data_IF_864950565065
#
_entry.id   IF_864950565065
#
_cell.length_a   1.000
_cell.length_b   1.000
_cell.length_c   1.000
_cell.angle_alpha   90.00
_cell.angle_beta   90.00
_cell.angle_gamma   90.00
#
_symmetry.space_group_name_H-M   'P 1'
#
loop_
_entity.id
_entity.type
_entity.pdbx_description
1 polymer ?
#
# COMPACT_ATOMS: atom_id res chain seq x y z
N UNK A 1 -10.49 -17.91 -31.41
CA UNK A 1 -10.88 -18.63 -29.84
C UNK A 1 -10.19 -17.23 -28.96
N UNK A 2 -12.04 -17.00 -28.20
CA UNK A 2 -12.20 -15.95 -27.25
C UNK A 2 -11.32 -16.85 -26.11
N UNK A 3 -10.38 -16.22 -25.52
CA UNK A 3 -9.69 -16.97 -23.99
C UNK A 3 -10.13 -16.17 -23.09
N UNK A 4 -11.17 -16.72 -22.15
CA UNK A 4 -11.87 -16.42 -20.87
C UNK A 4 -10.80 -16.84 -20.06
N UNK A 5 -10.68 -14.73 -19.22
CA UNK A 5 -9.73 -15.29 -17.92
C UNK A 5 -10.72 -14.90 -16.99
N UNK A 6 -10.59 -16.11 -15.90
CA UNK A 6 -10.75 -16.17 -14.68
C UNK A 6 -10.52 -14.93 -13.93
N UNK A 7 -10.82 -13.82 -13.38
CA UNK A 7 -10.21 -13.38 -12.28
C UNK A 7 -10.72 -13.82 -10.92
N UNK A 8 -10.51 -14.14 -10.31
CA UNK A 8 -10.17 -14.62 -8.99
C UNK A 8 -10.29 -13.27 -8.33
N UNK A 9 -11.07 -13.37 -7.32
CA UNK A 9 -11.75 -11.81 -6.77
C UNK A 9 -11.24 -12.29 -5.24
N UNK A 10 -10.48 -11.50 -4.67
CA UNK A 10 -10.17 -11.40 -3.26
C UNK A 10 -11.00 -11.01 -2.66
N UNK A 11 -11.65 -11.87 -1.33
CA UNK A 11 -12.48 -12.00 -0.41
C UNK A 11 -12.38 -10.47 0.24
N UNK A 12 -13.17 -9.44 0.36
CA UNK A 12 -13.08 -8.27 1.42
C UNK A 12 -12.95 -8.64 2.94
N UNK A 13 -12.15 -8.74 3.34
CA UNK A 13 -12.10 -8.72 4.78
C UNK A 13 -12.81 -7.68 5.45
N UNK A 14 -14.06 -7.63 6.03
CA UNK A 14 -14.31 -7.18 7.21
C UNK A 14 -13.61 -7.19 8.21
N UNK A 15 -13.05 -6.41 8.70
CA UNK A 15 -12.42 -5.88 10.19
C UNK A 15 -13.42 -5.71 11.16
N UNK A 16 -14.10 -6.10 12.10
CA UNK A 16 -14.76 -5.93 12.80
C UNK A 16 -14.16 -4.96 13.97
N UNK A 17 -14.66 -3.74 13.92
CA UNK A 17 -13.75 -2.63 14.95
C UNK A 17 -14.59 -3.71 16.41
N UNK A 18 -13.39 -4.58 17.48
CA UNK A 18 -13.90 -4.72 18.76
C UNK A 18 -13.34 -3.18 19.18
N UNK A 19 -14.69 -2.43 19.45
CA UNK A 19 -14.67 -2.02 20.36
C UNK A 19 -14.55 -2.43 22.05
N UNK A 20 -13.06 -2.73 22.05
CA UNK A 20 -13.13 -2.89 23.56
C UNK A 20 -13.71 -2.01 24.77
N UNK A 21 -14.21 -2.25 25.33
CA UNK A 21 -14.88 -1.15 26.62
C UNK A 21 -13.77 -0.15 27.56
N UNK A 22 -13.78 1.06 27.10
CA UNK A 22 -13.51 1.64 28.40
C UNK A 22 -14.12 1.57 29.23
N UNK A 23 -13.45 0.84 30.43
CA UNK A 23 -14.31 0.89 32.17
C UNK A 23 -14.10 2.21 32.53
N UNK A 24 -15.40 2.71 32.93
CA UNK A 24 -15.99 3.84 33.69
C UNK A 24 -16.59 3.44 34.49
N UNK A 25 -16.32 3.27 35.94
CA UNK A 25 -16.87 2.86 37.34
C UNK A 25 -18.05 3.36 37.37
N UNK A 26 -19.24 3.22 37.70
CA UNK A 26 -20.43 3.57 39.09
C UNK A 26 -21.80 2.87 39.05
N UNK A 27 -22.26 2.01 39.93
CA UNK A 27 -23.50 2.46 40.73
C UNK A 27 -24.54 1.13 40.19
N UNK A 28 -24.29 0.28 40.43
CA UNK A 28 -25.59 -0.70 41.37
C UNK A 28 -26.74 -1.13 40.64
N UNK A 29 -27.10 -2.49 39.86
CA UNK A 29 -28.43 -3.39 40.56
C UNK A 29 -28.19 -4.41 40.38
N UNK A 30 -29.11 -4.98 41.39
CA UNK A 30 -29.40 -6.99 41.62
C UNK A 30 -29.71 -7.22 40.16
N UNK A 31 -29.30 -8.48 39.90
CA UNK A 31 -30.76 -9.62 39.70
C UNK A 31 -29.68 -11.06 39.09
N UNK A 32 -30.15 -11.60 40.06
CA UNK A 32 -30.34 -13.37 40.25
C UNK A 32 -30.47 -14.02 38.77
N UNK A 33 -30.23 -15.12 38.49
CA UNK A 33 -31.01 -16.26 38.28
C UNK A 33 -29.71 -17.71 38.10
N UNK A 34 -30.30 -18.75 38.53
CA UNK A 34 -29.17 -19.90 38.78
C UNK A 34 -29.77 -20.70 37.49
N UNK A 35 -29.19 -21.67 37.86
CA UNK A 35 -29.43 -23.13 36.81
C UNK A 35 -28.42 -23.64 35.72
N UNK A 36 -27.65 -24.80 35.50
CA UNK A 36 -27.69 -25.93 35.95
C UNK A 36 -27.70 -27.24 35.05
N UNK A 37 -26.52 -28.34 35.80
CA UNK A 37 -26.16 -29.30 34.88
C UNK A 37 -25.55 -29.79 33.70
N UNK A 38 -24.14 -29.95 34.00
CA UNK A 38 -24.25 -31.47 33.41
C UNK A 38 -24.18 -32.26 32.54
N UNK A 39 -22.92 -32.48 32.16
CA UNK A 39 -23.00 -34.34 31.18
C UNK A 39 -23.02 -34.48 29.77
N UNK A 40 -21.59 -35.14 29.41
CA UNK A 40 -21.71 -34.96 27.93
C UNK A 40 -19.85 -36.10 27.54
N UNK A 41 -19.89 -36.78 27.61
CA UNK A 41 -19.13 -37.72 27.66
C UNK A 41 -19.21 -38.02 26.01
N UNK A 42 -17.93 -38.23 25.30
CA UNK A 42 -17.51 -38.46 24.37
C UNK A 42 -16.57 -39.28 23.69
N UNK A 43 -16.24 -40.41 24.18
CA UNK A 43 -14.94 -41.02 24.22
C UNK A 43 -14.22 -41.25 22.82
N UNK A 44 -13.23 -41.28 22.18
CA UNK A 44 -12.09 -42.06 21.63
C UNK A 44 -12.38 -41.96 20.04
N UNK A 45 -11.13 -41.66 19.86
CA UNK A 45 -10.52 -41.79 18.26
C UNK A 45 -9.02 -41.60 18.06
N UNK A 46 -8.47 -42.24 18.57
CA UNK A 46 -6.70 -42.04 17.78
C UNK A 46 -6.63 -41.85 16.60
N UNK A 47 -5.17 -40.79 16.77
CA UNK A 47 -4.26 -41.34 15.06
C UNK A 47 -3.87 -39.93 14.47
N UNK A 48 -2.33 -39.78 14.65
CA UNK A 48 -1.88 -39.57 13.52
C UNK A 48 -1.31 -37.94 13.48
N UNK A 49 -0.12 -37.80 13.61
CA UNK A 49 0.48 -36.27 12.82
C UNK A 49 0.54 -35.26 14.25
N UNK A 50 1.41 -35.38 15.10
CA UNK A 50 1.96 -33.60 14.96
C UNK A 50 3.04 -33.39 14.56
N UNK A 51 2.68 -33.49 13.29
CA UNK A 51 3.46 -32.03 12.54
C UNK A 51 3.19 -30.38 12.96
N UNK A 52 4.29 -30.45 13.41
CA UNK A 52 4.00 -28.97 13.55
C UNK A 52 3.83 -27.66 12.23
N UNK A 53 2.52 -26.94 12.53
CA UNK A 53 2.47 -26.32 11.68
C UNK A 53 3.37 -24.91 12.31
N UNK A 54 4.75 -24.75 11.92
CA UNK A 54 5.24 -23.59 11.88
C UNK A 54 4.38 -22.37 11.53
N UNK A 55 3.51 -22.25 12.16
CA UNK A 55 2.88 -20.38 12.37
C UNK A 55 3.66 -19.35 11.83
N UNK A 56 4.21 -19.72 10.65
CA UNK A 56 4.93 -18.29 10.17
C UNK A 56 3.99 -17.51 9.91
N UNK A 57 3.10 -16.89 11.02
CA UNK A 57 2.45 -15.64 11.03
C UNK A 57 3.00 -15.05 9.65
N UNK A 58 2.51 -13.95 9.27
CA UNK A 58 2.90 -12.64 7.88
C UNK A 58 3.82 -12.32 9.45
N UNK A 59 5.18 -12.27 8.25
CA UNK A 59 5.76 -11.39 9.22
C UNK A 59 5.77 -10.31 8.70
N UNK A 60 5.50 -9.38 10.14
CA UNK A 60 5.10 -7.62 10.56
C UNK A 60 6.34 -7.07 9.34
N UNK A 61 6.58 -7.20 8.37
CA UNK A 61 7.34 -6.53 7.96
C UNK A 61 7.09 -4.75 8.21
N UNK A 62 7.43 -4.11 9.25
CA UNK A 62 7.61 -2.95 9.50
C UNK A 62 7.13 -1.90 8.30
N UNK A 63 6.23 -0.64 7.95
CA UNK A 63 5.61 0.02 7.80
C UNK A 63 7.24 1.01 7.55
N UNK A 64 7.77 1.04 6.28
CA UNK A 64 8.56 2.07 5.91
C UNK A 64 8.30 3.67 6.83
N UNK A 65 9.32 3.73 7.70
CA UNK A 65 9.05 5.53 7.68
C UNK A 65 9.85 6.61 7.00
N UNK A 66 9.43 7.55 7.09
CA UNK A 66 10.12 8.80 6.12
C UNK A 66 11.02 9.43 5.59
N UNK A 67 11.69 8.79 6.77
CA UNK A 67 13.82 8.89 6.41
C UNK A 67 13.98 7.57 4.99
N UNK A 68 12.99 6.32 5.27
CA UNK A 68 13.03 5.13 4.46
C UNK A 68 13.17 5.43 3.07
N UNK A 69 12.05 6.12 2.80
CA UNK A 69 11.61 6.70 1.61
C UNK A 69 11.96 7.82 1.01
N UNK A 70 12.77 8.50 1.63
CA UNK A 70 13.23 10.12 1.09
C UNK A 70 13.88 9.83 -0.08
N UNK A 71 13.33 10.53 -1.22
CA UNK A 71 14.15 10.38 -2.52
C UNK A 71 12.99 10.48 -4.10
N UNK A 72 13.35 10.39 -4.92
CA UNK A 72 12.83 10.15 -6.45
C UNK A 72 12.00 8.40 -6.25
N UNK A 73 11.41 8.65 -6.98
CA UNK A 73 10.97 7.23 -7.15
C UNK A 73 10.62 7.18 -8.51
N UNK A 74 10.27 6.11 -9.06
CA UNK A 74 9.76 5.92 -10.67
C UNK A 74 9.11 4.51 -11.11
N UNK A 75 8.09 4.43 -12.03
CA UNK A 75 7.83 3.23 -12.68
C UNK A 75 7.39 3.84 -14.18
N UNK A 76 7.54 2.78 -14.84
CA UNK A 76 7.33 2.86 -16.35
C UNK A 76 5.97 2.16 -16.71
N UNK A 77 5.08 2.02 -17.09
CA UNK A 77 3.80 1.61 -17.22
C UNK A 77 4.09 0.82 -18.62
N UNK A 78 3.15 -0.51 -18.33
CA UNK A 78 3.93 -0.94 -20.12
C UNK A 78 3.21 0.15 -21.38
N UNK A 79 4.29 0.77 -22.28
CA UNK A 79 4.33 1.82 -22.88
C UNK A 79 3.53 2.80 -22.87
N UNK A 80 3.79 3.52 -21.55
CA UNK A 80 3.07 4.45 -20.64
C UNK A 80 4.19 5.64 -20.90
N UNK A 81 3.80 6.83 -20.25
CA UNK A 81 4.88 7.39 -19.70
C UNK A 81 5.37 7.11 -18.01
N UNK A 82 6.92 7.23 -17.71
CA UNK A 82 7.12 7.35 -16.98
C UNK A 82 6.51 8.28 -15.61
N UNK A 83 5.79 7.46 -14.39
CA UNK A 83 5.72 8.35 -13.10
C UNK A 83 6.06 8.66 -11.92
N UNK A 84 6.67 10.12 -11.42
CA UNK A 84 7.81 10.02 -10.56
C UNK A 84 6.79 10.02 -9.54
N UNK A 85 7.00 9.71 -8.26
CA UNK A 85 6.70 9.43 -7.02
C UNK A 85 7.94 10.59 -5.97
N UNK A 86 7.53 11.57 -5.77
CA UNK A 86 9.04 11.88 -4.44
C UNK A 86 8.19 12.50 -3.28
N UNK A 87 9.06 11.86 -1.82
CA UNK A 87 9.29 11.83 -0.80
C UNK A 87 10.48 13.17 -0.17
N UNK A 88 9.91 14.03 0.13
CA UNK A 88 10.64 14.85 0.88
C UNK A 88 10.35 15.08 2.33
N UNK A 89 11.00 15.25 3.62
CA UNK A 89 10.64 15.33 4.78
C UNK A 89 9.07 15.33 5.27
N UNK A 90 8.42 13.37 4.26
CA UNK A 90 6.98 12.90 5.20
C UNK A 90 5.89 13.77 4.22
N UNK A 91 6.95 14.58 3.19
CA UNK A 91 5.97 15.41 1.93
C UNK A 91 6.16 13.82 0.86
N UNK A 92 4.88 14.07 -0.05
CA UNK A 92 4.72 13.52 -1.04
C UNK A 92 4.58 13.87 -2.27
N UNK A 93 5.12 13.88 -3.16
CA UNK A 93 4.63 14.37 -4.62
C UNK A 93 4.81 13.14 -6.09
N UNK A 94 3.63 13.37 -6.02
CA UNK A 94 3.54 12.45 -7.58
C UNK A 94 3.39 13.45 -8.62
N UNK A 95 4.15 13.14 -9.40
CA UNK A 95 3.80 13.27 -10.98
C UNK A 95 3.40 12.48 -12.00
N UNK A 96 2.25 12.05 -11.94
CA UNK A 96 1.19 11.19 -12.90
C UNK A 96 1.79 11.56 -14.84
N UNK A 97 1.89 12.75 -14.97
CA UNK A 97 2.14 12.48 -16.40
C UNK A 97 3.31 13.65 -16.96
N UNK A 98 3.71 13.93 -17.78
CA UNK A 98 4.75 14.22 -18.76
C UNK A 98 3.97 15.91 -18.37
N UNK A 99 3.13 16.35 -17.84
CA UNK A 99 2.34 17.60 -17.50
C UNK A 99 2.74 18.06 -16.66
N UNK A 100 3.68 18.91 -16.51
CA UNK A 100 4.39 19.05 -14.79
C UNK A 100 3.42 20.24 -14.07
N UNK A 101 2.34 20.57 -14.83
CA UNK A 101 1.02 21.46 -13.98
C UNK A 101 0.39 20.09 -13.52
N UNK A 102 0.35 18.86 -13.59
CA UNK A 102 -0.66 17.75 -13.18
C UNK A 102 0.23 17.08 -11.97
N UNK A 103 0.45 17.45 -11.27
CA UNK A 103 0.74 17.32 -9.76
C UNK A 103 0.09 16.71 -8.44
N UNK A 104 0.10 15.76 -7.69
CA UNK A 104 -0.68 15.55 -6.88
C UNK A 104 0.47 15.82 -5.23
N UNK A 105 0.05 16.79 -4.57
CA UNK A 105 0.37 16.84 -3.19
C UNK A 105 -0.22 15.99 -2.07
N UNK A 106 0.56 15.61 -1.02
CA UNK A 106 0.11 14.42 -0.31
C UNK A 106 1.26 14.83 0.88
N UNK A 107 0.75 13.86 1.75
CA UNK A 107 1.57 13.21 3.30
C UNK A 107 1.55 11.82 3.17
N UNK A 108 3.00 11.60 3.90
CA UNK A 108 3.44 10.01 4.23
C UNK A 108 3.00 10.24 5.64
N UNK A 109 2.17 9.13 6.41
CA UNK A 109 2.12 8.72 7.59
C UNK A 109 2.47 7.63 8.03
N UNK A 110 3.35 6.85 9.09
CA UNK A 110 2.90 5.22 8.85
C UNK A 110 3.33 4.36 8.14
N UNK A 111 4.00 4.80 7.00
CA UNK A 111 3.93 3.96 5.57
C UNK A 111 2.59 3.84 4.95
N UNK A 112 1.78 4.72 4.84
CA UNK A 112 0.27 5.42 4.33
C UNK A 112 0.60 6.46 3.49
N UNK A 113 0.90 6.43 2.16
CA UNK A 113 0.78 8.09 1.44
C UNK A 113 -0.67 8.35 1.04
N UNK A 114 -0.70 9.31 1.53
CA UNK A 114 -2.10 10.35 1.46
C UNK A 114 -2.49 11.31 0.47
N UNK A 115 -2.54 10.80 -1.02
CA UNK A 115 -2.25 12.00 -2.34
C UNK A 115 -3.48 12.82 -2.59
N UNK A 116 -3.34 14.23 -2.21
CA UNK A 116 -4.96 15.02 -2.48
C UNK A 116 -5.32 15.20 -1.74
N UNK A 117 -6.14 16.44 -1.56
CA UNK A 117 -7.42 16.36 -0.14
C UNK A 117 -8.58 17.57 -0.65
N UNK A 118 -9.55 17.93 -0.16
CA UNK A 118 -10.26 18.25 -0.27
C UNK A 118 -10.27 19.93 -0.56
N UNK A 119 -9.04 20.35 -0.62
CA UNK A 119 -8.55 21.45 -0.97
C UNK A 119 -7.96 21.70 -2.51
N UNK A 120 -7.16 20.43 -2.72
CA UNK A 120 -6.39 20.22 -3.94
C UNK A 120 -6.95 18.56 -4.43
N UNK A 121 -7.56 18.28 -5.12
CA UNK A 121 -8.47 16.75 -5.87
C UNK A 121 -7.20 17.16 -6.78
N UNK A 122 -6.60 15.51 -6.92
CA UNK A 122 -5.69 15.27 -7.90
C UNK A 122 -6.49 15.31 -8.82
N UNK A 123 -6.05 16.41 -9.87
CA UNK A 123 -6.79 16.71 -11.28
C UNK A 123 -6.90 15.21 -12.18
N UNK A 124 -5.92 14.21 -12.36
CA UNK A 124 -6.20 12.81 -13.37
C UNK A 124 -6.48 11.57 -12.58
N UNK A 125 -6.70 11.49 -11.33
CA UNK A 125 -7.07 10.13 -10.52
C UNK A 125 -8.42 9.97 -9.88
N UNK A 126 -9.13 11.36 -9.79
CA UNK A 126 -10.55 10.77 -8.90
C UNK A 126 -11.46 10.04 -9.03
N UNK A 127 -11.31 8.97 -9.86
CA UNK A 127 -12.05 7.53 -9.97
C UNK A 127 -13.01 8.03 -10.77
N UNK A 128 -13.54 9.67 -11.13
CA UNK A 128 -14.99 9.69 -11.56
C UNK A 128 -14.84 9.03 -13.58
N UNK A 129 -14.19 8.92 -13.96
CA UNK A 129 -13.76 8.62 -15.23
C UNK A 129 -13.24 7.23 -15.62
N UNK A 130 -13.05 6.13 -14.61
CA UNK A 130 -12.34 5.07 -14.77
C UNK A 130 -11.07 5.42 -14.52
N UNK A 131 -10.53 6.41 -14.42
CA UNK A 131 -8.88 6.60 -14.05
C UNK A 131 -8.62 6.21 -12.84
N UNK A 132 -7.15 5.41 -12.71
CA UNK A 132 -7.01 4.77 -11.33
C UNK A 132 -6.91 5.41 -9.73
N UNK A 133 -7.37 5.17 -9.32
CA UNK A 133 -7.72 5.85 -7.72
C UNK A 133 -6.18 6.16 -6.75
N UNK A 134 -5.52 6.88 -6.95
CA UNK A 134 -3.93 7.27 -6.45
C UNK A 134 -4.26 7.84 -4.86
N UNK A 135 -5.37 8.44 -4.42
CA UNK A 135 -5.66 9.31 -2.85
C UNK A 135 -5.01 8.28 -1.86
N UNK A 136 -4.69 7.23 -1.92
CA UNK A 136 -4.36 6.43 -0.83
C UNK A 136 -3.43 5.12 -1.16
N UNK A 137 -2.36 4.90 -0.57
CA UNK A 137 -1.50 3.75 -0.98
C UNK A 137 -1.00 3.21 0.31
N UNK A 138 -0.87 2.61 0.71
CA UNK A 138 0.15 2.01 1.70
C UNK A 138 1.66 1.10 1.12
N UNK A 139 2.61 1.62 1.87
CA UNK A 139 4.01 1.22 0.92
C UNK A 139 4.58 -0.36 2.08
N UNK A 140 5.64 -0.72 0.84
CA UNK A 140 6.86 -1.99 1.54
C UNK A 140 7.68 -1.40 0.84
N UNK A 141 8.61 -1.43 1.52
CA UNK A 141 10.12 -1.13 0.87
C UNK A 141 11.09 -2.17 0.84
N UNK A 142 11.76 -2.90 -0.39
CA UNK A 142 12.23 -4.06 -0.12
C UNK A 142 13.98 -3.37 -1.14
N UNK A 143 14.73 -3.00 -0.21
CA UNK A 143 15.67 -2.46 -0.89
C UNK A 143 15.98 -1.27 -1.85
N UNK A 144 15.97 -1.03 -3.08
CA UNK A 144 15.72 -0.30 -3.92
C UNK A 144 14.71 -0.07 -4.81
N UNK A 145 13.39 -0.74 -4.61
CA UNK A 145 12.01 -0.89 -4.60
C UNK A 145 11.21 -0.73 -3.90
N UNK A 146 10.11 0.44 -4.20
CA UNK A 146 9.36 0.59 -3.07
C UNK A 146 7.84 -0.18 -3.99
N UNK A 147 7.05 -0.72 -3.26
CA UNK A 147 5.97 -1.10 -3.88
C UNK A 147 4.68 -0.09 -3.05
N UNK A 148 4.34 -0.04 -3.81
CA UNK A 148 2.71 0.74 -3.29
C UNK A 148 1.41 0.43 -3.65
N UNK A 149 0.97 -0.28 -3.50
CA UNK A 149 -0.32 -0.81 -2.68
C UNK A 149 -1.74 0.08 -2.42
N UNK A 150 -2.19 0.42 -3.64
CA UNK A 150 -3.23 1.43 -3.86
C UNK A 150 -4.40 0.95 -3.06
N UNK A 151 -5.32 2.34 -3.10
CA UNK A 151 -6.94 1.44 -2.63
C UNK A 151 -7.42 1.24 -3.42
N UNK A 152 -7.44 1.46 -4.82
CA UNK A 152 -8.32 0.84 -5.66
C UNK A 152 -8.15 -1.24 -5.88
N UNK A 153 -6.45 -1.43 -4.86
CA UNK A 153 -6.30 -2.44 -5.00
C UNK A 153 -4.96 -3.14 -6.17
N UNK A 154 -4.91 -1.36 -7.00
CA UNK A 154 -3.31 -1.79 -7.60
C UNK A 154 -2.38 -1.83 -7.20
N UNK A 155 -1.24 -2.87 -7.27
CA UNK A 155 0.11 -2.60 -7.00
C UNK A 155 1.06 -2.01 -7.87
N UNK A 156 1.80 -1.25 -7.55
CA UNK A 156 2.86 -0.72 -8.29
C UNK A 156 4.47 -1.03 -7.62
N UNK A 157 4.96 -1.07 -8.24
CA UNK A 157 6.51 -1.52 -8.04
C UNK A 157 7.83 -0.31 -8.19
N UNK A 158 7.86 0.81 -7.74
CA UNK A 158 8.88 1.91 -8.24
C UNK A 158 10.32 1.67 -8.14
N UNK A 159 10.79 2.18 -8.91
CA UNK A 159 12.53 1.63 -8.52
C UNK A 159 12.98 3.32 -8.61
N UNK A 160 14.26 3.40 -7.28
CA UNK A 160 14.70 4.74 -7.23
C UNK A 160 15.26 5.37 -8.15
N UNK A 161 15.13 7.00 -8.27
CA UNK A 161 15.70 7.06 -9.05
C UNK A 161 17.00 7.72 -8.62
N UNK A 162 17.73 7.80 -9.60
CA UNK A 162 19.24 8.29 -9.51
C UNK A 162 18.95 10.00 -9.17
N UNK A 163 20.18 10.07 -7.97
CA UNK A 163 19.93 11.93 -7.64
C UNK A 163 19.88 12.79 -8.52
N UNK A 164 20.85 12.85 -9.67
CA UNK A 164 21.25 13.59 -10.76
C UNK A 164 19.95 13.58 -11.41
N UNK A 165 18.84 12.96 -11.15
CA UNK A 165 17.79 13.37 -12.08
C UNK A 165 16.44 13.79 -11.41
N UNK A 166 16.24 14.02 -9.70
CA UNK A 166 15.27 14.28 -8.96
C UNK A 166 14.31 15.50 -9.29
N UNK A 167 15.42 16.02 -9.71
CA UNK A 167 14.80 18.08 -9.98
C UNK A 167 13.97 17.74 -11.58
N UNK A 168 13.99 16.43 -12.47
CA UNK A 168 13.37 16.51 -13.71
C UNK A 168 12.16 16.03 -13.97
N UNK A 169 11.58 16.38 -15.05
CA UNK A 169 10.24 16.29 -15.65
C UNK A 169 10.68 14.58 -16.30
N UNK A 170 10.66 13.73 -15.34
CA UNK A 170 10.81 12.36 -16.05
C UNK A 170 9.99 12.07 -16.91
N UNK A 171 8.84 12.40 -16.93
CA UNK A 171 7.80 12.10 -17.44
C UNK A 171 7.52 12.76 -18.65
N UNK A 172 8.32 13.59 -19.24
CA UNK A 172 8.27 14.07 -20.62
C UNK A 172 9.32 13.37 -21.25
N UNK A 173 10.13 12.48 -20.75
CA UNK A 173 11.68 11.37 -21.37
C UNK A 173 10.28 9.98 -21.81
N UNK A 174 10.55 9.36 -23.09
CA UNK A 174 10.17 8.44 -23.20
C UNK A 174 11.08 7.13 -22.70
N UNK A 175 10.99 5.99 -22.51
CA UNK A 175 11.46 4.48 -21.76
C UNK A 175 12.96 4.27 -21.96
N UNK A 176 13.28 4.47 -23.25
CA UNK A 176 14.66 4.26 -24.27
C UNK A 176 15.37 5.56 -23.34
N UNK A 177 15.08 6.87 -23.48
CA UNK A 177 15.94 8.15 -23.03
C UNK A 177 15.92 8.22 -21.44
N UNK A 178 14.93 7.60 -20.41
CA UNK A 178 15.27 7.65 -19.39
C UNK A 178 16.34 6.31 -19.13
N UNK A 179 15.81 5.36 -19.31
CA UNK A 179 16.78 4.07 -19.32
C UNK A 179 18.67 5.10 -19.53
N UNK A 180 18.37 4.92 -20.73
CA UNK A 180 19.85 5.65 -20.88
C UNK A 180 20.55 7.18 -20.19
N UNK A 181 19.45 7.70 -19.43
CA UNK A 181 20.05 8.74 -18.51
C UNK A 181 20.35 8.09 -16.97
N UNK A 182 19.73 6.88 -16.87
CA UNK A 182 19.82 6.42 -15.45
C UNK A 182 21.43 5.51 -15.68
N UNK A 183 21.47 5.18 -16.73
CA UNK A 183 22.85 4.00 -17.21
C UNK A 183 24.07 5.44 -16.96
N UNK A 184 24.06 6.49 -17.68
CA UNK A 184 24.74 7.45 -17.66
C UNK A 184 24.90 8.02 -16.60
N UNK A 185 23.56 8.09 -15.15
CA UNK A 185 24.54 8.36 -14.18
C UNK A 185 25.31 7.25 -13.31
N UNK A 186 24.81 6.19 -13.39
CA UNK A 186 25.68 5.08 -12.45
C UNK A 186 27.01 5.46 -13.25
N UNK A 187 27.82 5.71 -14.16
CA UNK A 187 29.04 5.35 -14.59
C UNK A 187 29.39 6.93 -14.05
N UNK A 188 28.75 7.75 -13.57
CA UNK A 188 29.69 8.96 -13.26
C UNK A 188 30.33 8.89 -11.97
N UNK A 189 30.29 8.24 -11.08
CA UNK A 189 30.27 8.42 -9.07
C UNK A 189 32.03 7.57 -9.04
#
# INVERSE_FOLDING_TARGET
MRKAIRFAVPAALAAALLMTACDDEEASSDASSSGGSEGGELTGGSGGGSDGADETGPDETDAPDADDVEGAWYVVEDGGQPVKLQFILGEAVLHPSADPTDTCHGLLDQGLVTLGGAAQPCPAHAGADGSPDVSEGALALDGETLTVAWRDGRVEEFERLPDALYGENIGALDEDELARRIAESADGD
#
